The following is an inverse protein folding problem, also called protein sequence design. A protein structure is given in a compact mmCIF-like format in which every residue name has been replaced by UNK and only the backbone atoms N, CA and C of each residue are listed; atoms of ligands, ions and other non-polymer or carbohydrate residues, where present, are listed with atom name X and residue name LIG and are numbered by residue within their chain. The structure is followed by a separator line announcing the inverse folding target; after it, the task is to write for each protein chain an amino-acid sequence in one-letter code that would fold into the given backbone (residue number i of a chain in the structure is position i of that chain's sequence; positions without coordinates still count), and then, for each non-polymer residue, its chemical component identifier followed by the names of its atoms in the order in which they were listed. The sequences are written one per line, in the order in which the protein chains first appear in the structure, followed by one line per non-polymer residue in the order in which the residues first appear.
data_IF_481214889958
#
_entry.id   IF_481214889958
#
_cell.length_a   1.000
_cell.length_b   1.000
_cell.length_c   1.000
_cell.angle_alpha   90.00
_cell.angle_beta   90.00
_cell.angle_gamma   90.00
#
_symmetry.space_group_name_H-M   'P 1'
#
loop_
_entity.id
_entity.type
_entity.pdbx_description
1 polymer ?
#
# COMPACT_ATOMS: atom_id res chain seq x y z
N UNK A 1 10.50 -23.87 -19.91
CA UNK A 1 9.82 -24.00 -18.22
C UNK A 1 10.91 -22.80 -17.65
N UNK A 2 9.94 -21.65 -17.69
CA UNK A 2 10.65 -20.92 -15.92
C UNK A 2 10.42 -21.67 -15.00
N UNK A 3 11.52 -21.92 -14.42
CA UNK A 3 11.45 -22.60 -13.18
C UNK A 3 10.89 -21.68 -12.53
N UNK A 4 9.78 -22.52 -11.58
CA UNK A 4 9.24 -21.56 -10.31
C UNK A 4 10.38 -21.55 -9.27
N UNK A 5 10.92 -20.47 -9.32
CA UNK A 5 11.88 -20.31 -7.59
C UNK A 5 11.45 -20.47 -6.54
N UNK A 6 11.36 -21.16 -5.84
CA UNK A 6 10.70 -21.45 -4.21
C UNK A 6 10.83 -20.10 -3.76
N UNK A 7 9.80 -19.33 -2.86
CA UNK A 7 9.46 -18.28 -2.31
C UNK A 7 9.18 -17.29 -2.75
N UNK A 8 9.14 -17.38 -4.01
CA UNK A 8 8.74 -16.06 -5.40
C UNK A 8 7.68 -15.75 -4.45
N UNK A 9 6.68 -16.99 -4.63
CA UNK A 9 5.09 -16.45 -4.48
C UNK A 9 5.03 -17.23 -3.12
N UNK A 10 3.62 -16.44 -2.50
CA UNK A 10 2.91 -16.91 -1.52
C UNK A 10 2.60 -18.57 -0.94
N UNK A 11 2.88 -18.84 -0.42
CA UNK A 11 2.62 -20.04 0.03
C UNK A 11 1.73 -20.91 -0.21
N UNK A 12 -0.01 -20.29 -0.26
CA UNK A 12 -1.23 -21.32 -1.08
C UNK A 12 -1.13 -20.79 -2.43
N UNK A 13 0.01 -20.29 -2.94
CA UNK A 13 0.10 -20.61 -4.77
C UNK A 13 0.83 -21.66 -4.93
N UNK A 14 2.02 -22.37 -4.02
CA UNK A 14 2.85 -23.28 -4.32
C UNK A 14 2.29 -24.53 -3.47
N UNK A 15 3.08 -25.59 -2.89
CA UNK A 15 2.73 -26.87 -2.20
C UNK A 15 1.72 -26.61 -0.94
N UNK A 16 1.51 -25.76 -0.26
CA UNK A 16 1.01 -25.29 1.11
C UNK A 16 -0.48 -25.39 1.00
N UNK A 17 -1.06 -25.91 1.43
CA UNK A 17 -2.98 -25.68 1.06
C UNK A 17 -3.05 -25.03 1.64
N UNK A 18 -3.72 -24.14 2.04
CA UNK A 18 -4.44 -23.01 2.75
C UNK A 18 -6.10 -23.20 2.51
N UNK A 19 -7.24 -22.96 4.04
CA UNK A 19 -8.35 -22.70 3.85
C UNK A 19 -8.92 -21.59 3.38
N UNK A 20 -8.19 -20.65 3.13
CA UNK A 20 -8.40 -19.50 2.87
C UNK A 20 -8.94 -18.90 1.34
N UNK A 21 -8.46 -19.50 0.72
CA UNK A 21 -8.13 -19.30 -1.02
C UNK A 21 -9.02 -20.04 -1.88
N UNK A 22 -10.23 -19.97 -2.37
CA UNK A 22 -11.09 -20.87 -2.89
C UNK A 22 -10.79 -20.46 -4.47
N UNK A 23 -11.63 -21.30 -5.74
CA UNK A 23 -11.55 -20.84 -7.07
C UNK A 23 -11.52 -19.64 -7.56
N UNK A 24 -12.83 -18.70 -6.91
CA UNK A 24 -12.65 -17.37 -6.99
C UNK A 24 -11.29 -16.28 -6.51
N UNK A 25 -10.53 -16.38 -5.33
CA UNK A 25 -9.61 -16.79 -5.53
C UNK A 25 -8.35 -16.60 -6.18
N UNK A 26 -8.25 -17.73 -6.79
CA UNK A 26 -7.25 -18.32 -7.72
C UNK A 26 -7.40 -17.44 -9.29
N UNK A 27 -8.59 -17.68 -9.67
CA UNK A 27 -9.05 -16.73 -10.68
C UNK A 27 -9.02 -14.88 -11.11
N UNK A 28 -9.21 -14.28 -9.62
CA UNK A 28 -8.69 -13.20 -9.54
C UNK A 28 -7.47 -12.96 -9.45
N UNK A 29 -6.42 -13.71 -8.74
CA UNK A 29 -4.79 -14.04 -8.45
C UNK A 29 -3.99 -14.39 -9.93
N UNK A 30 -4.50 -14.84 -11.25
CA UNK A 30 -4.44 -15.23 -12.66
C UNK A 30 -4.86 -13.88 -13.25
N UNK A 31 -5.79 -13.09 -13.35
CA UNK A 31 -6.36 -12.17 -13.93
C UNK A 31 -5.45 -11.08 -13.41
N UNK A 32 -5.13 -10.78 -12.27
CA UNK A 32 -4.46 -9.31 -11.67
C UNK A 32 -3.20 -9.95 -12.46
N UNK A 33 -2.40 -10.79 -12.02
CA UNK A 33 -1.07 -11.47 -12.74
C UNK A 33 -0.68 -11.02 -14.51
N UNK A 34 -1.59 -12.07 -14.98
CA UNK A 34 -1.69 -11.54 -16.59
C UNK A 34 -2.12 -9.70 -16.89
N UNK A 35 -2.96 -8.92 -16.32
CA UNK A 35 -3.02 -7.94 -16.76
C UNK A 35 -2.00 -7.09 -16.27
N UNK A 36 -1.02 -6.90 -15.20
CA UNK A 36 0.39 -6.43 -14.65
C UNK A 36 1.60 -6.91 -15.41
N UNK A 37 1.20 -8.23 -15.82
CA UNK A 37 2.61 -8.87 -16.69
C UNK A 37 2.30 -7.97 -18.59
N UNK A 38 1.58 -8.12 -18.56
CA UNK A 38 1.98 -8.04 -19.76
C UNK A 38 1.40 -6.17 -19.91
N UNK A 39 0.78 -5.23 -19.45
CA UNK A 39 0.45 -4.02 -19.27
C UNK A 39 0.56 -2.91 -18.40
N UNK A 40 1.54 -3.18 -17.41
CA UNK A 40 2.72 -2.39 -16.27
C UNK A 40 4.03 -2.66 -16.26
N UNK A 41 4.23 -3.67 -15.73
CA UNK A 41 5.53 -4.55 -15.36
C UNK A 41 6.66 -4.11 -16.66
N UNK A 42 6.03 -4.53 -17.98
CA UNK A 42 7.30 -3.80 -19.11
C UNK A 42 7.65 -2.69 -19.38
N UNK A 43 6.49 -1.31 -18.01
CA UNK A 43 6.48 -0.11 -18.92
C UNK A 43 7.11 0.62 -17.02
N UNK A 44 7.37 -0.13 -16.63
CA UNK A 44 7.30 0.46 -15.29
C UNK A 44 8.23 1.30 -14.57
N UNK A 45 9.53 0.89 -15.08
CA UNK A 45 10.73 1.44 -14.67
C UNK A 45 11.14 3.24 -15.97
N UNK A 46 10.15 2.93 -16.89
CA UNK A 46 10.30 3.81 -17.69
C UNK A 46 9.77 4.96 -16.66
N UNK A 47 7.96 4.35 -16.84
CA UNK A 47 6.94 5.46 -16.57
C UNK A 47 7.52 5.91 -15.03
N UNK A 48 8.59 5.39 -14.43
CA UNK A 48 8.75 5.82 -13.20
C UNK A 48 10.02 6.83 -12.95
N UNK A 49 10.71 6.66 -14.08
CA UNK A 49 11.51 7.54 -14.15
C UNK A 49 11.27 8.99 -15.30
N UNK A 50 9.89 8.83 -15.78
CA UNK A 50 9.22 10.00 -16.69
C UNK A 50 8.25 10.85 -15.37
N UNK A 51 7.86 9.50 -13.99
CA UNK A 51 7.69 10.45 -13.17
C UNK A 51 5.62 10.49 -13.30
N UNK A 52 5.72 9.89 -14.08
CA UNK A 52 3.92 9.69 -14.73
C UNK A 52 3.48 8.54 -15.26
N UNK A 53 2.45 8.09 -15.41
CA UNK A 53 1.97 6.48 -16.04
C UNK A 53 0.57 7.80 -17.13
N UNK A 54 0.73 7.18 -18.78
CA UNK A 54 0.26 7.53 -19.59
C UNK A 54 -1.39 7.63 -19.21
N UNK A 55 -1.67 8.37 -20.04
CA UNK A 55 -3.47 8.92 -19.56
C UNK A 55 -4.49 7.56 -20.28
N UNK A 56 -3.81 6.88 -21.28
CA UNK A 56 -4.25 5.25 -22.08
C UNK A 56 -4.18 4.48 -20.40
N UNK A 57 -2.80 3.98 -20.13
CA UNK A 57 -2.33 3.50 -19.15
C UNK A 57 -3.37 3.51 -17.93
N UNK A 58 -3.46 4.37 -17.19
CA UNK A 58 -4.87 4.76 -16.78
C UNK A 58 -6.01 4.48 -16.68
N UNK A 59 -6.58 4.52 -17.79
CA UNK A 59 -7.78 4.48 -18.39
C UNK A 59 -7.68 2.85 -18.52
N UNK A 60 -7.19 2.33 -18.71
CA UNK A 60 -6.72 0.63 -19.16
C UNK A 60 -7.11 0.23 -17.67
N UNK A 61 -5.93 1.04 -16.85
CA UNK A 61 -6.54 -0.02 -15.65
C UNK A 61 -7.49 0.28 -14.97
N UNK A 62 -8.23 1.27 -14.48
CA UNK A 62 -9.33 1.90 -14.23
C UNK A 62 -10.71 0.58 -14.47
N UNK A 63 -10.33 0.75 -16.16
CA UNK A 63 -11.45 -0.62 -17.34
C UNK A 63 -11.48 -2.25 -16.29
N UNK A 64 -10.19 -2.19 -15.80
CA UNK A 64 -9.51 -3.69 -15.75
C UNK A 64 -10.60 -3.89 -14.76
N UNK A 65 -10.92 -3.23 -13.97
CA UNK A 65 -11.69 -3.35 -12.59
C UNK A 65 -10.94 -3.65 -11.26
N UNK A 66 -9.13 -3.69 -11.65
CA UNK A 66 -8.19 -3.68 -10.70
C UNK A 66 -8.39 -2.87 -9.57
N UNK A 67 -8.31 -1.56 -10.31
CA UNK A 67 -8.37 -0.11 -9.01
C UNK A 67 -9.77 -0.83 -8.15
N UNK A 68 -10.08 -1.39 -7.68
CA UNK A 68 -11.10 -1.75 -6.69
C UNK A 68 -11.14 -0.79 -4.91
N UNK A 69 -12.09 0.28 -5.32
CA UNK A 69 -12.07 1.28 -4.86
C UNK A 69 -13.00 0.85 -4.05
N UNK A 70 -13.39 1.20 -2.52
CA UNK A 70 -14.60 0.98 -1.62
C UNK A 70 -15.74 1.47 -2.06
N UNK A 71 -16.40 1.55 -2.73
CA UNK A 71 -17.59 2.48 -3.54
C UNK A 71 -18.68 1.63 -3.36
N UNK A 72 -19.36 2.10 -2.54
CA UNK A 72 -20.73 1.52 -2.92
C UNK A 72 -21.11 1.28 -3.97
N UNK A 73 -22.05 0.22 -4.81
CA UNK A 73 -22.86 -0.10 -6.05
C UNK A 73 -23.36 0.88 -6.34
N UNK A 74 -24.15 1.20 -5.36
CA UNK A 74 -25.15 2.73 -6.34
C UNK A 74 -24.42 3.76 -6.80
N UNK A 75 -23.29 4.24 -6.00
CA UNK A 75 -21.63 5.27 -7.09
C UNK A 75 -20.99 4.54 -8.02
N UNK A 76 -21.17 3.78 -8.53
CA UNK A 76 -20.36 2.84 -9.50
C UNK A 76 -20.92 3.03 -10.78
N UNK A 77 -20.12 3.92 -11.77
CA UNK A 77 -21.21 3.73 -13.03
C UNK A 77 -21.23 2.26 -13.76
N UNK A 78 -21.99 2.39 -14.35
CA UNK A 78 -22.16 0.92 -15.83
C UNK A 78 -20.82 0.27 -16.15
N UNK A 79 -20.50 -1.09 -15.65
CA UNK A 79 -19.55 -1.79 -16.20
C UNK A 79 -18.29 -1.67 -15.21
N UNK A 80 -18.51 -1.01 -14.16
CA UNK A 80 -17.80 -1.00 -13.11
C UNK A 80 -17.92 -1.98 -11.78
N UNK A 81 -19.00 -3.11 -12.14
CA UNK A 81 -19.16 -3.58 -10.96
C UNK A 81 -18.79 -5.21 -10.69
N UNK A 82 -17.83 -5.77 -11.89
CA UNK A 82 -16.88 -6.76 -11.01
C UNK A 82 -15.59 -6.36 -12.00
N UNK A 83 -14.30 -7.76 -11.53
CA UNK A 83 -13.47 -7.78 -11.48
C UNK A 83 -13.36 -9.49 -12.06
N UNK A 84 -12.45 -9.62 -12.83
CA UNK A 84 -11.95 -10.79 -13.05
C UNK A 84 -13.26 -11.63 -13.34
N UNK A 85 -14.46 -10.94 -13.97
CA UNK A 85 -15.95 -11.94 -14.02
C UNK A 85 -16.74 -11.98 -12.68
N UNK A 86 -16.07 -11.61 -11.59
CA UNK A 86 -16.20 -11.26 -9.88
C UNK A 86 -17.40 -10.18 -9.79
N UNK A 87 -18.53 -10.60 -9.26
CA UNK A 87 -18.69 -9.65 -8.50
C UNK A 87 -18.00 -8.70 -7.37
N UNK A 88 -17.78 -7.39 -7.66
CA UNK A 88 -16.64 -6.23 -6.34
C UNK A 88 -17.27 -6.55 -4.87
N UNK A 89 -18.62 -7.19 -5.31
CA UNK A 89 -19.40 -7.05 -3.43
C UNK A 89 -19.47 -8.43 -2.97
N UNK A 90 -19.11 -9.35 -3.63
CA UNK A 90 -18.30 -10.60 -3.50
C UNK A 90 -16.99 -10.75 -3.07
N UNK A 91 -16.59 -9.92 -2.95
CA UNK A 91 -14.96 -9.73 -2.78
C UNK A 91 -14.45 -9.58 -1.35
N UNK A 92 -14.05 -10.64 -0.91
CA UNK A 92 -13.47 -10.59 0.80
C UNK A 92 -12.19 -10.13 1.16
N UNK A 93 -11.96 -9.64 2.28
CA UNK A 93 -10.65 -9.67 2.71
C UNK A 93 -9.27 -10.36 2.00
N UNK A 94 -9.67 -11.56 1.74
CA UNK A 94 -8.15 -12.69 1.35
C UNK A 94 -7.90 -11.91 -0.97
N UNK A 95 -9.54 -11.49 -1.18
CA UNK A 95 -8.86 -11.11 -2.62
C UNK A 95 -8.98 -10.31 -2.35
N UNK A 96 -8.80 -8.90 -1.47
CA UNK A 96 -8.16 -7.91 -1.38
C UNK A 96 -6.50 -7.76 -0.70
N UNK A 97 -6.34 -9.19 -0.39
CA UNK A 97 -4.96 -9.40 0.06
C UNK A 97 -4.11 -9.99 -1.23
N UNK A 98 -4.88 -10.66 -1.95
CA UNK A 98 -4.49 -10.83 -3.30
C UNK A 98 -3.92 -9.73 -3.93
N UNK A 99 -5.09 -8.77 -4.35
CA UNK A 99 -5.19 -7.43 -5.13
C UNK A 99 -3.55 -6.64 -4.98
N UNK A 100 -3.94 -6.48 -3.58
CA UNK A 100 -2.66 -5.97 -3.21
C UNK A 100 -1.07 -6.26 -3.05
N UNK A 101 -0.96 -7.74 -3.11
CA UNK A 101 0.09 -8.45 -3.20
C UNK A 101 0.82 -8.24 -4.87
N UNK A 102 -0.55 -8.48 -5.65
CA UNK A 102 -0.55 -8.68 -6.95
C UNK A 102 0.03 -7.04 -7.43
N UNK A 103 -0.19 -6.03 -7.21
CA UNK A 103 -0.15 -4.43 -7.32
C UNK A 103 1.13 -4.26 -6.85
N UNK A 104 1.34 -4.75 -5.62
CA UNK A 104 3.01 -4.47 -5.18
C UNK A 104 4.20 -5.26 -5.76
N UNK A 105 3.83 -5.99 -6.75
CA UNK A 105 4.66 -6.25 -7.84
C UNK A 105 5.32 -4.76 -8.49
N UNK A 106 4.76 -4.07 -8.69
CA UNK A 106 4.77 -2.92 -9.70
C UNK A 106 5.66 -1.79 -8.65
N UNK A 107 7.19 -1.36 -9.56
CA UNK A 107 8.16 -1.28 -8.52
C UNK A 107 8.15 0.44 -8.91
N UNK A 108 8.60 1.39 -8.13
CA UNK A 108 8.44 2.70 -8.27
C UNK A 108 6.85 3.40 -7.95
N UNK A 109 7.07 4.49 -8.09
CA UNK A 109 5.24 5.26 -7.75
C UNK A 109 4.00 4.55 -9.13
N UNK A 110 4.57 3.76 -9.57
CA UNK A 110 3.67 3.20 -10.73
C UNK A 110 2.49 3.03 -10.65
N UNK A 111 2.23 2.35 -9.65
CA UNK A 111 0.77 1.62 -8.42
C UNK A 111 -0.13 2.83 -8.70
N UNK A 112 0.57 3.79 -7.91
CA UNK A 112 -0.36 4.86 -7.23
C UNK A 112 -0.60 5.83 -8.44
N UNK A 113 0.25 6.26 -9.35
CA UNK A 113 0.04 7.00 -10.68
C UNK A 113 -1.19 6.56 -11.45
N UNK A 114 -1.19 4.96 -11.38
CA UNK A 114 -2.25 4.20 -12.47
C UNK A 114 -3.65 4.35 -11.30
N UNK A 115 -3.60 4.21 -10.31
CA UNK A 115 -4.83 4.38 -9.57
C UNK A 115 -5.62 5.88 -9.22
N UNK A 116 -5.17 6.79 -10.10
CA UNK A 116 -5.49 8.04 -9.52
C UNK A 116 -4.73 9.11 -8.65
N UNK A 117 -3.44 8.58 -8.42
CA UNK A 117 -3.06 8.96 -6.85
C UNK A 117 -3.29 8.31 -5.82
N UNK A 118 -3.60 9.70 -4.45
CA UNK A 118 -3.89 8.78 -3.67
C UNK A 118 -5.05 8.40 -3.34
N UNK A 119 -5.97 7.96 -4.08
CA UNK A 119 -7.04 7.64 -4.21
C UNK A 119 -7.71 6.32 -3.17
N UNK A 120 -6.91 5.62 -3.26
CA UNK A 120 -6.62 4.20 -2.12
C UNK A 120 -6.66 5.22 -0.36
N UNK A 121 -6.24 6.12 -0.35
CA UNK A 121 -6.46 6.40 1.02
C UNK A 121 -6.93 8.00 1.02
N UNK A 122 -7.51 8.61 0.08
CA UNK A 122 -8.21 9.99 0.11
C UNK A 122 -9.89 10.05 -0.06
N UNK A 123 -9.78 8.92 -0.56
CA UNK A 123 -11.70 7.96 -1.03
C UNK A 123 -12.24 7.55 0.49
N UNK A 124 -11.74 6.44 1.37
CA UNK A 124 -12.28 5.99 2.12
C UNK A 124 -13.04 7.00 2.94
N UNK A 125 -12.69 8.38 3.55
CA UNK A 125 -13.44 9.10 4.16
C UNK A 125 -14.73 9.89 3.71
N UNK A 126 -14.72 10.12 2.42
CA UNK A 126 -15.51 10.00 1.91
C UNK A 126 -16.77 8.83 1.32
N UNK A 127 -16.36 7.62 1.27
CA UNK A 127 -17.59 6.58 1.89
C UNK A 127 -17.88 6.78 2.81
N UNK A 128 -16.99 6.33 4.00
CA UNK A 128 -17.91 6.56 5.34
C UNK A 128 -18.72 7.57 5.66
N UNK A 129 -17.87 8.90 5.56
CA UNK A 129 -18.49 10.30 6.31
C UNK A 129 -19.25 11.35 5.41
N UNK A 130 -18.88 11.08 4.35
CA UNK A 130 -19.48 12.00 3.13
C UNK A 130 -21.22 11.89 2.82
N UNK A 131 -21.65 12.91 2.78
CA UNK A 131 -23.32 13.37 2.51
C UNK A 131 -23.40 12.38 1.29
N UNK A 132 -25.17 11.79 0.75
CA UNK A 132 -25.22 11.23 0.12
C UNK A 132 -25.19 12.32 -1.10
N UNK A 133 -25.35 13.35 -1.25
CA UNK A 133 -24.89 14.45 -2.44
C UNK A 133 -23.47 14.74 -2.25
N UNK A 134 -22.69 14.72 -1.62
CA UNK A 134 -21.12 14.35 -2.01
C UNK A 134 -20.75 13.01 -2.53
N UNK A 135 -20.93 12.23 -2.43
CA UNK A 135 -21.03 10.77 -2.63
C UNK A 135 -21.89 10.46 -3.85
N UNK A 136 -22.74 11.33 -4.41
CA UNK A 136 -23.20 11.17 -5.55
C UNK A 136 -22.38 12.20 -6.44
N UNK A 137 -21.77 12.84 -6.25
CA UNK A 137 -20.73 14.18 -6.85
C UNK A 137 -19.73 13.83 -7.66
N UNK A 138 -19.03 13.15 -6.42
CA UNK A 138 -17.32 13.19 -6.41
C UNK A 138 -17.43 11.38 -6.49
N UNK A 139 -17.99 10.69 -5.92
CA UNK A 139 -17.15 9.02 -6.24
C UNK A 139 -17.51 8.63 -7.84
N UNK A 140 -18.46 8.82 -8.60
CA UNK A 140 -18.52 7.79 -10.13
C UNK A 140 -17.68 8.53 -10.59
N UNK A 141 -16.82 9.97 -10.67
CA UNK A 141 -15.60 10.69 -11.95
C UNK A 141 -14.81 9.57 -11.41
N UNK A 142 -14.20 9.31 -10.22
CA UNK A 142 -13.15 8.20 -9.67
C UNK A 142 -12.77 6.77 -10.98
N UNK A 143 -13.89 6.58 -11.46
CA UNK A 143 -13.87 5.27 -12.85
C UNK A 143 -13.72 5.66 -13.75
N UNK A 144 -13.33 7.24 -13.80
CA UNK A 144 -13.32 7.72 -15.17
C UNK A 144 -12.05 8.57 -15.44
N UNK A 145 -11.30 8.37 -14.00
CA UNK A 145 -10.08 9.61 -14.13
C UNK A 145 -10.61 11.09 -13.85
N UNK A 146 -11.91 11.35 -14.07
CA UNK A 146 -12.23 12.68 -14.17
C UNK A 146 -11.89 13.29 -11.94
N UNK A 147 -12.34 12.81 -11.39
CA UNK A 147 -12.15 13.09 -10.22
C UNK A 147 -10.85 12.41 -9.37
N UNK A 148 -9.61 12.95 -8.99
CA UNK A 148 -8.89 12.15 -7.75
C UNK A 148 -8.86 12.31 -6.49
N UNK A 149 -8.58 12.12 -5.47
CA UNK A 149 -8.39 12.74 -3.99
C UNK A 149 -7.06 12.27 -3.51
N UNK A 150 -6.52 13.09 -2.97
CA UNK A 150 -5.83 13.34 -1.41
C UNK A 150 -5.79 13.48 -0.19
N UNK A 151 -5.10 12.51 0.43
CA UNK A 151 -4.94 13.01 1.95
C UNK A 151 -3.86 13.71 2.43
N UNK A 152 -4.44 15.14 2.58
CA UNK A 152 -3.57 15.69 3.11
C UNK A 152 -3.40 15.96 4.58
N UNK A 153 -2.63 15.60 5.26
CA UNK A 153 -2.44 15.07 7.04
C UNK A 153 -0.78 16.05 7.23
N UNK A 154 -0.07 15.51 6.64
CA UNK A 154 1.12 15.48 7.27
C UNK A 154 2.09 17.59 6.54
N UNK A 155 2.19 17.99 8.31
CA UNK A 155 2.72 19.03 7.94
C UNK A 155 4.89 19.55 8.27
N UNK A 156 4.98 20.51 7.87
CA UNK A 156 6.38 21.22 7.76
C UNK A 156 6.84 21.16 9.47
N UNK A 157 5.91 21.28 10.14
CA UNK A 157 6.33 21.17 11.26
C UNK A 157 5.52 19.90 11.90
N UNK A 158 4.86 18.90 11.45
CA UNK A 158 4.56 17.58 12.02
C UNK A 158 4.47 16.61 11.06
N UNK A 159 4.97 15.10 11.01
CA UNK A 159 4.35 14.28 10.78
C UNK A 159 4.24 13.33 11.27
N UNK A 160 4.68 12.32 12.55
CA UNK A 160 4.46 11.70 13.57
C UNK A 160 3.15 12.09 14.38
N UNK A 161 3.54 13.45 14.61
CA UNK A 161 2.60 14.33 15.36
C UNK A 161 1.27 15.01 14.86
N UNK A 162 0.24 13.94 14.28
CA UNK A 162 -1.06 14.64 14.06
C UNK A 162 -2.17 15.07 14.51
N UNK A 163 -1.78 14.74 15.99
CA UNK A 163 -3.26 16.05 16.96
C UNK A 163 -2.33 17.48 16.69
N UNK A 164 -1.33 17.93 16.71
CA UNK A 164 -0.74 18.87 16.48
C UNK A 164 -0.63 19.93 15.69
N UNK A 165 -1.57 19.48 14.19
CA UNK A 165 -1.79 19.94 13.24
C UNK A 165 -2.20 22.11 12.87
N UNK A 166 -1.55 22.76 12.51
CA UNK A 166 -1.42 23.80 12.13
C UNK A 166 -2.26 24.57 11.32
N UNK A 167 -2.50 23.65 10.05
CA UNK A 167 -3.48 23.81 9.44
C UNK A 167 -4.88 24.50 9.97
N UNK A 168 -5.31 25.73 9.70
CA UNK A 168 -6.47 26.07 10.17
C UNK A 168 -8.01 26.29 9.07
N UNK A 169 -9.17 25.90 9.33
CA UNK A 169 -10.41 26.04 8.67
C UNK A 169 -11.73 26.98 9.70
N UNK A 170 -11.50 28.21 9.17
CA UNK A 170 -12.62 29.41 10.00
C UNK A 170 -13.52 29.56 8.86
N UNK A 171 -14.90 28.98 9.65
CA UNK A 171 -16.02 29.62 9.49
C UNK A 171 -16.06 30.60 8.51
N UNK A 172 -16.99 31.16 7.67
CA UNK A 172 -17.48 32.62 7.31
C UNK A 172 -18.38 32.94 8.31
N UNK A 173 -18.19 34.47 8.28
CA UNK A 173 -19.56 35.31 9.23
C UNK A 173 -20.90 34.71 8.61
N UNK A 174 -21.35 34.53 7.13
CA UNK A 174 -22.54 33.97 6.61
C UNK A 174 -22.91 32.83 6.21
N UNK A 175 -21.47 31.71 7.05
CA UNK A 175 -21.83 30.15 7.18
C UNK A 175 -21.63 29.31 6.28
N UNK A 176 -21.25 29.65 4.59
CA UNK A 176 -21.25 29.39 3.38
C UNK A 176 -20.03 29.01 3.12
N UNK A 177 -18.47 29.17 3.51
CA UNK A 177 -17.79 28.59 3.57
C UNK A 177 -17.02 28.77 4.57
N UNK A 178 -15.72 27.57 4.17
CA UNK A 178 -14.52 28.02 5.30
C UNK A 178 -13.42 28.36 4.56
N UNK A 179 -12.91 29.21 5.58
CA UNK A 179 -11.69 30.35 4.85
C UNK A 179 -10.35 28.94 5.30
N UNK A 180 -9.56 28.45 4.55
CA UNK A 180 -8.44 27.52 4.96
C UNK A 180 -7.01 28.27 4.75
N UNK A 181 -6.30 27.82 5.78
CA UNK A 181 -5.47 28.51 5.76
C UNK A 181 -4.00 27.14 6.24
N UNK A 182 -3.44 27.04 5.86
CA UNK A 182 -1.62 26.26 5.52
C UNK A 182 -0.79 25.64 5.00
N UNK A 183 -0.11 24.70 5.67
CA UNK A 183 0.83 24.12 4.40
C UNK A 183 0.92 22.84 4.56
N UNK A 184 0.78 21.51 3.36
CA UNK A 184 0.97 20.38 4.08
C UNK A 184 2.06 19.81 2.51
N UNK A 185 2.62 18.99 3.30
CA UNK A 185 3.84 17.99 2.66
C UNK A 185 4.03 16.54 2.62
N UNK A 186 4.47 16.21 1.70
CA UNK A 186 4.29 15.09 1.07
C UNK A 186 2.83 14.55 0.53
N UNK A 187 2.52 14.97 -0.18
CA UNK A 187 0.81 15.04 -0.24
C UNK A 187 0.90 14.57 -1.85
N UNK A 188 0.79 13.20 -1.98
CA UNK A 188 1.02 12.39 -2.89
C UNK A 188 -0.43 12.59 -3.72
N UNK A 189 -0.05 12.36 -5.33
CA UNK A 189 -1.28 12.76 -6.41
C UNK A 189 -1.53 14.13 -6.74
N UNK A 190 -1.12 14.80 -6.19
CA UNK A 190 -1.25 16.64 -6.44
C UNK A 190 0.67 16.36 -7.09
N UNK A 191 0.27 17.18 -7.91
CA UNK A 191 1.71 17.99 -9.33
C UNK A 191 1.89 19.14 -9.08
N UNK A 192 1.41 20.27 -7.73
CA UNK A 192 1.54 21.71 -7.45
C UNK A 192 2.91 21.96 -7.40
N UNK A 193 3.75 21.42 -6.43
CA UNK A 193 5.11 21.85 -6.37
C UNK A 193 5.91 20.35 -5.65
N UNK A 194 6.01 19.60 -6.88
CA UNK A 194 7.05 18.90 -6.51
C UNK A 194 7.99 18.71 -5.43
N UNK A 195 8.05 17.13 -4.98
CA UNK A 195 9.19 17.12 -4.03
C UNK A 195 10.23 16.07 -4.51
N UNK A 196 11.26 16.38 -5.33
CA UNK A 196 12.13 15.21 -5.20
C UNK A 196 12.58 14.30 -4.32
N UNK A 197 11.99 13.12 -4.53
CA UNK A 197 12.48 11.68 -3.39
C UNK A 197 13.37 10.94 -4.24
N UNK A 198 14.04 10.27 -3.98
CA UNK A 198 14.72 9.28 -4.35
C UNK A 198 14.07 8.32 -5.40
N UNK A 199 13.21 7.77 -4.56
CA UNK A 199 12.07 7.00 -5.12
C UNK A 199 10.51 7.50 -5.46
N UNK A 200 9.83 6.75 -5.83
CA UNK A 200 8.30 6.71 -6.18
C UNK A 200 8.19 7.83 -7.36
N UNK A 201 8.74 8.17 -8.04
CA UNK A 201 8.95 9.20 -8.45
C UNK A 201 7.39 9.78 -9.75
N UNK A 202 7.11 8.06 -9.56
CA UNK A 202 5.75 8.14 -10.91
C UNK A 202 3.80 8.62 -9.74
N UNK A 203 4.55 8.51 -8.91
CA UNK A 203 3.26 8.62 -7.59
C UNK A 203 3.28 10.06 -7.23
N UNK A 204 4.94 10.63 -7.41
CA UNK A 204 4.50 11.78 -6.84
C UNK A 204 4.01 12.14 -5.22
N UNK A 205 4.98 13.43 -4.99
CA UNK A 205 4.64 14.22 -3.68
C UNK A 205 4.71 15.83 -3.78
N UNK A 206 3.64 16.27 -3.00
CA UNK A 206 4.12 17.65 -3.24
C UNK A 206 4.05 18.44 -2.04
N UNK A 207 4.41 19.71 -1.91
CA UNK A 207 3.90 20.73 -1.16
C UNK A 207 2.61 21.55 -1.51
N UNK A 208 1.57 21.32 -1.09
CA UNK A 208 0.34 22.04 -1.04
C UNK A 208 0.13 23.20 0.09
N UNK A 209 0.45 24.45 -0.75
CA UNK A 209 0.14 25.75 0.46
C UNK A 209 -1.59 26.52 0.36
N UNK A 210 -2.01 26.33 1.46
CA UNK A 210 -3.17 27.35 1.11
C UNK A 210 -2.90 28.28 1.85
N UNK A 211 -3.86 29.58 1.09
CA UNK A 211 -3.84 31.08 1.77
C UNK A 211 -5.20 31.33 1.46
N UNK A 212 -5.57 31.63 2.22
CA UNK A 212 -7.12 32.22 2.37
C UNK A 212 -7.89 31.70 1.22
N UNK A 213 -7.74 30.42 1.40
CA UNK A 213 -8.59 29.17 0.24
C UNK A 213 -10.16 29.62 0.74
N UNK A 214 -11.10 29.60 -0.38
CA UNK A 214 -12.77 29.40 0.67
C UNK A 214 -13.18 27.91 -0.14
N UNK A 215 -13.32 27.29 0.86
CA UNK A 215 -13.45 26.22 0.60
C UNK A 215 -15.37 26.25 1.19
N UNK A 216 -16.61 25.79 0.01
CA UNK A 216 -17.90 25.35 0.48
C UNK A 216 -18.14 24.68 1.66
N UNK A 217 -19.14 25.17 1.78
CA UNK A 217 -19.48 24.23 3.46
C UNK A 217 -20.02 22.99 3.42
N UNK A 218 -20.57 22.87 2.55
CA UNK A 218 -21.12 21.58 1.83
C UNK A 218 -20.38 20.69 1.50
N UNK A 219 -18.53 21.26 1.48
CA UNK A 219 -17.73 19.94 1.43
C UNK A 219 -16.67 19.52 2.36
N UNK A 220 -17.57 19.82 3.37
CA UNK A 220 -17.09 19.75 4.97
C UNK A 220 -17.96 18.29 4.78
N UNK A 221 -16.40 16.93 5.18
CA UNK A 221 -16.78 15.45 5.07
C UNK A 221 -17.16 15.33 6.71
N UNK A 222 -17.99 14.76 6.94
CA UNK A 222 -18.43 14.39 8.10
C UNK A 222 -19.14 15.57 9.45
N UNK A 223 -18.99 15.43 10.20
CA UNK A 223 -18.76 16.62 11.25
C UNK A 223 -17.99 17.45 11.95
N UNK A 224 -17.93 18.66 12.03
CA UNK A 224 -16.84 19.35 12.67
C UNK A 224 -16.02 19.05 14.14
N UNK A 225 -15.23 19.29 13.87
CA UNK A 225 -14.38 18.75 15.29
C UNK A 225 -13.95 16.91 15.23
N UNK A 226 -14.39 16.08 14.30
CA UNK A 226 -14.63 14.69 14.24
C UNK A 226 -13.62 13.90 13.61
N UNK A 227 -12.33 15.21 12.94
CA UNK A 227 -11.70 14.49 11.58
C UNK A 227 -10.56 13.65 12.40
N UNK A 228 -10.26 14.19 13.07
CA UNK A 228 -9.02 13.17 13.54
C UNK A 228 -9.25 12.07 14.23
N UNK A 229 -10.74 11.18 14.42
CA UNK A 229 -11.25 10.54 14.90
C UNK A 229 -11.40 9.44 13.67
N UNK A 230 -11.95 10.25 12.52
CA UNK A 230 -12.15 9.36 11.12
C UNK A 230 -10.69 9.33 10.47
N UNK A 231 -9.73 10.22 10.20
CA UNK A 231 -8.18 9.80 10.40
C UNK A 231 -7.83 8.23 10.87
N UNK A 232 -7.57 8.48 12.10
CA UNK A 232 -7.28 7.45 13.02
C UNK A 232 -8.05 6.16 12.30
N UNK A 233 -9.18 6.50 12.22
CA UNK A 233 -9.84 4.73 11.97
C UNK A 233 -9.12 4.25 10.22
N UNK A 234 -9.25 5.27 9.64
CA UNK A 234 -8.47 4.86 8.56
C UNK A 234 -7.21 4.22 8.11
N UNK A 235 -6.23 5.01 9.14
CA UNK A 235 -4.86 4.24 9.03
C UNK A 235 -4.47 2.93 9.24
N UNK A 236 -5.53 1.94 9.78
CA UNK A 236 -5.25 0.59 9.85
C UNK A 236 -5.64 -0.27 8.25
N UNK A 237 -6.31 0.75 7.53
CA UNK A 237 -6.39 -0.25 6.26
C UNK A 237 -5.00 0.20 5.71
N UNK A 238 -4.62 1.11 5.37
CA UNK A 238 -3.42 1.55 5.12
C UNK A 238 -2.38 1.12 5.64
N UNK A 239 -1.90 0.70 6.92
CA UNK A 239 -1.15 -0.01 7.29
C UNK A 239 -0.85 -1.21 6.62
N UNK A 240 -2.20 -2.31 6.44
CA UNK A 240 -1.78 -3.15 6.57
C UNK A 240 -1.60 -3.62 4.98
N UNK A 241 -2.45 -2.48 3.93
CA UNK A 241 -1.49 -2.31 2.66
C UNK A 241 -0.26 -2.25 2.54
N UNK A 242 0.11 -1.34 3.25
CA UNK A 242 1.84 -1.23 3.29
C UNK A 242 2.50 -2.59 3.68
N UNK A 243 2.41 -2.91 4.87
CA UNK A 243 2.39 -4.45 5.46
C UNK A 243 2.76 -6.02 4.25
N UNK A 244 1.81 -5.69 3.35
CA UNK A 244 1.22 -6.62 1.87
C UNK A 244 2.67 -5.82 1.35
N UNK A 245 2.36 -4.81 0.79
CA UNK A 245 3.30 -4.28 -0.07
C UNK A 245 4.88 -4.37 0.31
N UNK A 246 5.27 -4.69 1.71
CA UNK A 246 6.61 -4.67 2.00
C UNK A 246 7.07 -5.66 2.17
N UNK A 247 5.95 -7.05 2.69
CA UNK A 247 6.31 -8.77 1.95
C UNK A 247 6.26 -8.82 0.54
N UNK A 248 5.58 -8.53 -0.04
CA UNK A 248 5.66 -8.79 -1.46
C UNK A 248 6.79 -8.08 -2.69
N UNK A 249 7.69 -6.98 -2.01
CA UNK A 249 8.87 -6.36 -2.49
C UNK A 249 9.72 -7.06 -1.75
N UNK A 250 9.92 -7.85 -0.12
CA UNK A 250 10.68 -8.08 0.26
C UNK A 250 11.31 -9.87 -0.60
N UNK A 251 9.94 -10.46 -1.05
CA UNK A 251 9.92 -11.76 -2.08
C UNK A 251 10.18 -11.65 -3.25
N UNK A 252 10.11 -10.22 -4.07
CA UNK A 252 10.48 -9.79 -5.03
C UNK A 252 12.57 -9.35 -5.32
N UNK A 253 12.84 -9.31 -4.06
CA UNK A 253 14.09 -9.14 -3.65
C UNK A 253 15.09 -10.45 -3.52
N UNK A 254 13.97 -11.39 -2.69
CA UNK A 254 14.10 -12.66 -2.41
C UNK A 254 14.66 -13.12 -3.75
N UNK A 255 13.51 -13.60 -4.33
CA UNK A 255 13.41 -14.43 -5.63
C UNK A 255 14.48 -13.68 -7.11
N UNK A 256 14.57 -12.89 -6.92
CA UNK A 256 15.77 -12.03 -7.78
C UNK A 256 17.08 -12.57 -7.62
N UNK A 257 17.42 -12.60 -6.18
CA UNK A 257 18.60 -12.45 -5.72
C UNK A 257 19.13 -14.20 -5.67
N UNK A 258 17.78 -15.05 -5.49
CA UNK A 258 18.11 -16.45 -6.02
C UNK A 258 18.39 -16.57 -7.70
N UNK A 259 17.61 -16.11 -8.32
CA UNK A 259 17.41 -16.55 -9.80
C UNK A 259 19.00 -16.04 -10.45
N UNK A 260 19.52 -15.05 -9.48
CA UNK A 260 20.86 -14.56 -9.91
C UNK A 260 21.70 -14.97 -9.78
N UNK A 261 21.80 -15.96 -8.51
CA UNK A 261 22.63 -16.72 -7.82
C UNK A 261 22.93 -18.24 -8.22
N UNK A 262 21.53 -18.60 -9.59
CA UNK A 262 21.87 -19.55 -9.84
C UNK A 262 22.71 -19.61 -11.37
N UNK A 263 22.18 -18.64 -11.94
CA UNK A 263 23.25 -18.12 -13.38
C UNK A 263 25.03 -17.69 -13.28
N UNK A 264 25.12 -16.70 -12.10
CA UNK A 264 25.76 -16.41 -11.49
C UNK A 264 27.55 -17.29 -11.79
N UNK A 265 28.24 -17.56 -11.75
CA UNK A 265 29.08 -18.08 -11.61
C UNK A 265 30.36 -17.13 -11.02
N UNK A 266 31.24 -18.08 -9.82
CA UNK A 266 32.36 -17.49 -9.38
C UNK A 266 33.11 -18.76 -8.59
N UNK A 267 34.64 -18.56 -8.91
CA UNK A 267 35.49 -19.36 -8.08
C UNK A 267 35.12 -20.64 -8.66
N UNK A 268 34.62 -20.80 -10.14
CA UNK A 268 34.85 -22.24 -10.89
C UNK A 268 33.41 -22.64 -10.35
N UNK A 269 31.96 -21.88 -9.60
CA UNK A 269 30.84 -22.80 -9.80
C UNK A 269 29.88 -21.59 -9.40
N UNK A 270 28.61 -22.12 -9.92
CA UNK A 270 27.14 -21.08 -9.10
C UNK A 270 26.99 -20.49 -8.24
N UNK A 271 27.04 -19.06 -8.18
CA UNK A 271 27.19 -18.25 -6.61
C UNK A 271 26.27 -19.10 -5.22
N UNK A 272 25.17 -20.03 -6.07
CA UNK A 272 24.38 -20.79 -4.77
C UNK A 272 25.06 -22.01 -4.53
N UNK A 273 25.87 -22.13 -4.95
CA UNK A 273 26.90 -23.33 -4.15
C UNK A 273 27.58 -22.89 -3.12
N UNK A 274 27.84 -21.60 -2.83
CA UNK A 274 28.59 -21.28 -1.78
C UNK A 274 27.68 -20.98 -0.65
N UNK A 275 28.06 -21.85 0.83
CA UNK A 275 27.10 -21.79 2.04
C UNK A 275 26.38 -20.47 2.74
N UNK A 276 27.50 -19.53 2.45
CA UNK A 276 27.01 -18.41 2.85
C UNK A 276 25.53 -17.70 1.94
N UNK A 277 25.88 -17.61 0.74
CA UNK A 277 24.96 -17.14 -0.08
C UNK A 277 23.14 -17.68 0.21
N UNK A 278 23.42 -19.26 0.15
CA UNK A 278 22.26 -20.32 0.85
C UNK A 278 21.73 -19.66 2.22
N UNK A 279 22.70 -19.32 3.20
CA UNK A 279 22.13 -19.21 4.68
C UNK A 279 21.83 -17.52 4.19
N UNK A 280 22.11 -16.66 3.54
CA UNK A 280 21.32 -15.34 3.30
C UNK A 280 19.69 -15.61 3.10
N UNK A 281 19.68 -16.39 1.51
CA UNK A 281 18.48 -16.74 1.01
C UNK A 281 17.57 -17.56 2.53
N UNK A 282 17.94 -18.38 2.85
CA UNK A 282 17.10 -19.17 3.97
C UNK A 282 16.78 -18.18 4.85
N UNK A 283 17.12 -17.32 5.26
CA UNK A 283 17.24 -16.45 6.38
C UNK A 283 16.06 -15.57 6.09
N UNK A 284 16.25 -15.29 4.61
CA UNK A 284 14.91 -14.13 4.52
C UNK A 284 13.58 -15.11 3.96
N UNK A 285 13.79 -16.06 3.31
CA UNK A 285 12.99 -16.74 2.90
C UNK A 285 11.74 -16.95 4.47
N UNK A 286 12.44 -17.10 5.62
CA UNK A 286 11.89 -17.77 6.75
C UNK A 286 10.90 -16.33 7.27
N UNK A 287 11.67 -15.21 7.43
CA UNK A 287 10.84 -13.99 7.81
C UNK A 287 9.76 -13.67 7.00
N UNK A 288 10.30 -13.76 5.62
CA UNK A 288 9.06 -13.47 4.55
C UNK A 288 7.67 -14.20 5.16
N UNK A 289 7.97 -15.74 4.83
CA UNK A 289 6.92 -16.75 4.76
C UNK A 289 6.68 -16.57 6.92
N UNK A 290 7.19 -16.28 7.34
CA UNK A 290 6.04 -16.17 8.70
C UNK A 290 5.53 -14.74 8.76
N UNK A 291 5.87 -13.89 8.04
CA UNK A 291 5.82 -12.51 8.23
C UNK A 291 3.97 -12.81 6.92
N UNK A 292 4.05 -13.33 6.12
CA UNK A 292 2.89 -13.76 5.48
C UNK A 292 1.97 -14.53 6.24
N UNK A 293 1.94 -15.93 6.84
CA UNK A 293 1.47 -16.02 7.84
C UNK A 293 0.32 -14.96 8.71
N UNK A 294 1.36 -14.57 9.28
CA UNK A 294 0.99 -13.25 10.43
C UNK A 294 -0.10 -11.93 9.43
N UNK A 295 -0.11 -12.05 8.66
CA UNK A 295 -0.99 -11.26 7.70
C UNK A 295 -2.20 -12.06 7.13
N UNK A 296 -1.89 -13.43 6.64
CA UNK A 296 -3.40 -14.62 6.89
C UNK A 296 -4.28 -14.45 7.79
N UNK A 297 -3.42 -14.47 9.23
CA UNK A 297 -3.88 -14.18 10.61
C UNK A 297 -4.78 -13.19 10.20
N UNK A 298 -4.30 -12.09 10.18
CA UNK A 298 -4.98 -10.36 10.71
C UNK A 298 -5.91 -10.46 9.25
N UNK A 299 -6.17 -11.13 8.36
CA UNK A 299 -7.12 -11.16 7.28
C UNK A 299 -7.91 -12.08 7.73
N UNK A 300 -7.65 -13.01 8.13
CA UNK A 300 -8.82 -13.65 8.87
C UNK A 300 -9.55 -13.17 9.93
N UNK A 301 -9.00 -12.38 10.94
CA UNK A 301 -9.40 -11.84 11.80
C UNK A 301 -10.77 -10.73 11.14
N UNK A 302 -9.97 -10.08 10.39
CA UNK A 302 -10.97 -8.99 9.71
C UNK A 302 -12.45 -9.55 9.05
N UNK A 303 -12.07 -10.17 8.48
CA UNK A 303 -12.78 -11.29 7.94
C UNK A 303 -13.92 -11.38 8.99
N UNK A 304 -13.90 -11.89 10.41
CA UNK A 304 -14.52 -12.21 11.21
C UNK A 304 -15.38 -10.68 11.63
N UNK A 305 -14.59 -9.78 11.80
CA UNK A 305 -14.99 -9.11 13.22
C UNK A 305 -14.98 -7.47 12.19
N UNK A 306 -14.52 -7.30 11.40
CA UNK A 306 -14.35 -6.35 10.51
C UNK A 306 -13.11 -5.49 10.82
N UNK A 307 -13.10 -4.05 10.14
CA UNK A 307 -11.66 -3.25 9.74
C UNK A 307 -11.58 -2.58 11.63
N UNK A 308 -12.45 -2.50 12.12
CA UNK A 308 -12.78 -1.66 13.38
C UNK A 308 -13.29 -2.45 14.44
N UNK A 309 -12.52 -3.72 14.41
CA UNK A 309 -12.56 -4.22 15.82
C UNK A 309 -11.41 -3.59 16.93
N UNK A 310 -12.00 -3.77 18.01
CA UNK A 310 -11.01 -2.88 18.88
C UNK A 310 -9.67 -3.34 18.97
N UNK A 311 -8.94 -4.88 18.63
CA UNK A 311 -8.40 -5.39 18.82
C UNK A 311 -7.49 -5.97 17.54
N UNK A 312 -7.33 -4.91 16.54
CA UNK A 312 -6.55 -5.12 15.51
C UNK A 312 -5.40 -4.14 15.24
N UNK A 313 -5.22 -2.81 16.10
CA UNK A 313 -4.72 -2.12 15.65
C UNK A 313 -3.34 -2.47 16.13
N UNK A 314 -3.50 -2.75 17.22
CA UNK A 314 -1.82 -3.53 17.80
C UNK A 314 -1.16 -4.18 16.78
N UNK A 315 -1.70 -5.77 16.49
CA UNK A 315 -1.74 -6.42 15.03
C UNK A 315 -1.06 -6.15 14.09
N UNK A 316 -2.04 -4.92 13.36
CA UNK A 316 -1.68 -4.25 11.92
C UNK A 316 -0.33 -3.54 12.17
N UNK A 317 -0.50 -3.09 13.61
CA UNK A 317 0.89 -2.05 13.53
C UNK A 317 2.49 -2.95 13.79
N UNK A 318 2.37 -4.29 14.51
CA UNK A 318 3.05 -4.85 14.85
C UNK A 318 4.20 -5.43 13.41
N UNK A 319 2.79 -5.61 12.65
CA UNK A 319 2.69 -6.73 10.86
C UNK A 319 3.81 -5.52 10.08
N UNK A 320 2.73 -3.95 10.44
CA UNK A 320 3.58 -2.89 9.41
C UNK A 320 5.27 -2.70 9.44
N UNK A 321 5.84 -3.16 10.83
CA UNK A 321 7.14 -2.97 11.49
C UNK A 321 7.36 -3.99 11.17
N UNK A 322 7.17 -5.34 11.24
CA UNK A 322 8.08 -6.81 10.58
C UNK A 322 7.85 -6.49 9.07
N UNK A 323 6.98 -6.10 8.54
CA UNK A 323 7.68 -5.86 7.25
C UNK A 323 8.23 -4.69 6.90
N UNK A 324 8.31 -3.70 6.93
CA UNK A 324 9.25 -2.83 6.82
C UNK A 324 10.76 -3.54 7.07
N UNK A 325 11.08 -3.74 8.78
CA UNK A 325 12.38 -4.63 8.80
C UNK A 325 12.92 -5.68 7.99
N UNK A 326 11.98 -6.38 7.29
CA UNK A 326 11.93 -7.38 6.68
C UNK A 326 12.75 -6.92 4.74
N UNK A 327 12.27 -6.12 4.77
CA UNK A 327 12.20 -5.36 3.63
C UNK A 327 13.35 -4.60 3.45
N UNK A 328 13.79 -3.64 4.56
CA UNK A 328 15.19 -3.35 4.69
C UNK A 328 16.20 -4.27 4.57
N UNK A 329 16.09 -5.32 5.37
CA UNK A 329 17.36 -6.29 5.22
C UNK A 329 16.98 -7.33 3.73
N UNK A 330 15.89 -7.32 2.88
CA UNK A 330 15.89 -8.20 2.05
C UNK A 330 16.49 -7.29 0.90
N UNK A 331 16.19 -5.83 1.02
CA UNK A 331 16.77 -5.19 -0.17
C UNK A 331 18.21 -5.36 -0.08
N UNK A 332 19.07 -4.71 1.18
CA UNK A 332 20.22 -5.09 1.52
C UNK A 332 20.65 -6.29 0.98
N UNK A 333 20.54 -7.24 1.37
CA UNK A 333 20.96 -9.35 1.19
C UNK A 333 21.18 -9.15 -0.53
N UNK A 334 19.97 -8.77 -1.01
CA UNK A 334 19.85 -8.83 -2.33
C UNK A 334 21.19 -8.21 -3.37
N UNK A 335 21.13 -6.99 -2.62
CA UNK A 335 22.01 -5.97 -3.60
C UNK A 335 23.56 -6.18 -3.21
N UNK A 336 23.64 -6.81 -2.01
CA UNK A 336 25.18 -7.38 -1.68
C UNK A 336 25.16 -9.15 -2.44
N UNK A 337 24.31 -9.74 -2.89
CA UNK A 337 24.02 -11.14 -3.30
C UNK A 337 24.44 -10.86 -5.09
N UNK A 338 23.91 -9.64 -5.37
CA UNK A 338 23.92 -9.31 -7.16
C UNK A 338 24.94 -8.52 -7.54
N UNK A 339 25.55 -7.82 -6.26
CA UNK A 339 26.94 -6.76 -6.28
C UNK A 339 26.54 -5.59 -7.35
N UNK A 340 27.23 -5.68 -8.23
CA UNK A 340 27.21 -4.22 -9.15
C UNK A 340 25.83 -3.84 -10.20
N UNK A 341 25.19 -4.55 -10.01
CA UNK A 341 24.23 -5.50 -11.07
C UNK A 341 22.91 -4.61 -10.42
N UNK A 342 22.82 -4.97 -9.26
CA UNK A 342 21.80 -4.51 -8.61
C UNK A 342 22.30 -2.39 -7.78
N UNK A 343 23.04 -1.70 -8.03
CA UNK A 343 23.30 -0.71 -8.02
C UNK A 343 23.07 -0.22 -9.03
N UNK A 344 23.33 -0.49 -10.65
CA UNK A 344 22.82 -0.14 -11.77
C UNK A 344 21.26 0.23 -11.75
N UNK A 345 20.76 1.46 -12.13
CA UNK A 345 20.02 1.87 -12.40
C UNK A 345 19.21 1.10 -14.16
N UNK A 346 17.93 0.58 -14.16
CA UNK A 346 17.88 -0.53 -15.34
C UNK A 346 18.62 -1.78 -15.26
N UNK A 347 19.45 -2.29 -14.36
CA UNK A 347 20.28 -3.51 -14.14
C UNK A 347 19.64 -4.43 -15.10
N UNK A 348 20.55 -5.62 -15.64
CA UNK A 348 19.98 -6.51 -16.09
C UNK A 348 19.64 -7.07 -15.59
N UNK A 349 19.29 -8.38 -15.67
CA UNK A 349 18.47 -9.87 -14.62
C UNK A 349 17.64 -9.22 -13.44
N UNK A 350 16.71 -8.26 -13.29
CA UNK A 350 16.18 -8.11 -12.35
C UNK A 350 16.73 -7.07 -11.53
N UNK A 351 17.86 -6.98 -11.14
CA UNK A 351 18.56 -5.79 -10.87
C UNK A 351 18.37 -4.39 -11.35
N UNK A 352 17.30 -3.73 -11.56
CA UNK A 352 16.96 -2.92 -12.34
C UNK A 352 15.70 -2.39 -11.08
N UNK A 353 15.22 -3.64 -10.77
CA UNK A 353 13.67 -3.82 -10.01
C UNK A 353 14.53 -3.85 -8.51
N UNK A 354 15.32 -4.49 -7.78
CA UNK A 354 16.11 -4.21 -6.86
C UNK A 354 16.86 -2.98 -6.65
N UNK A 355 17.43 -2.26 -7.57
CA UNK A 355 18.30 -1.01 -7.38
C UNK A 355 16.44 0.17 -6.90
N UNK A 356 15.80 0.01 -7.96
CA UNK A 356 14.26 0.71 -7.53
C UNK A 356 13.81 -0.03 -5.97
N UNK A 357 13.70 -0.99 -5.76
CA UNK A 357 13.00 -1.45 -4.11
C UNK A 357 13.88 -0.72 -3.54
N UNK A 358 15.29 -0.10 -3.59
CA UNK A 358 15.97 0.14 -2.73
C UNK A 358 15.73 1.68 -2.26
N UNK A 359 15.80 2.35 -3.66
CA UNK A 359 15.05 3.92 -3.64
C UNK A 359 13.89 4.21 -2.89
N UNK A 360 12.82 3.07 -3.56
CA UNK A 360 11.17 3.59 -2.54
C UNK A 360 11.26 3.12 -1.39
N UNK A 361 12.46 2.54 -0.64
CA UNK A 361 12.27 1.93 0.54
C UNK A 361 12.06 2.98 2.08
N UNK A 362 12.21 4.12 1.86
CA UNK A 362 12.66 4.58 2.95
C UNK A 362 10.79 5.32 3.16
N UNK A 363 10.13 5.52 1.68
CA UNK A 363 8.72 5.59 2.18
C UNK A 363 8.24 4.71 2.67
N UNK A 364 8.26 3.54 2.21
CA UNK A 364 7.61 1.87 2.46
C UNK A 364 7.76 1.85 4.34
N UNK A 365 8.59 2.07 4.76
CA UNK A 365 9.47 2.00 6.17
C UNK A 365 8.52 3.06 7.03
N UNK A 366 8.65 4.33 6.23
CA UNK A 366 8.35 5.36 7.22
C UNK A 366 6.42 5.82 6.64
N UNK A 367 6.15 5.96 5.47
CA UNK A 367 4.80 6.30 5.67
C UNK A 367 3.50 4.98 6.82
N UNK A 368 2.43 5.63 6.73
CA UNK A 368 1.69 5.36 7.43
C UNK A 368 2.25 4.83 9.75
N UNK A 369 3.18 5.50 9.48
CA UNK A 369 3.74 5.77 10.89
C UNK A 369 4.83 5.08 11.46
N UNK A 370 6.30 5.66 11.37
CA UNK A 370 7.78 5.19 11.96
C UNK A 370 7.19 3.77 12.91
N UNK A 371 8.18 3.22 12.71
CA UNK A 371 8.81 2.17 13.35
C UNK A 371 8.09 2.54 15.05
N UNK A 372 8.95 3.22 15.64
CA UNK A 372 8.53 3.98 16.92
C UNK A 372 7.00 3.94 17.19
N UNK A 373 6.50 4.95 16.09
CA UNK A 373 5.33 5.28 16.54
C UNK A 373 4.75 4.42 16.44
N UNK A 374 4.27 3.27 15.85
CA UNK A 374 3.88 2.02 15.73
C UNK A 374 4.35 1.03 16.34
N UNK A 375 5.26 1.20 17.46
CA UNK A 375 5.46 0.21 18.34
C UNK A 375 4.89 0.64 19.68
N UNK A 376 4.86 2.05 19.55
CA UNK A 376 4.35 2.79 21.17
C UNK A 376 3.03 2.25 21.10
N UNK A 377 1.87 2.79 19.70
CA UNK A 377 0.78 2.30 19.82
C UNK A 377 0.38 0.78 19.91
N UNK A 378 1.20 0.03 19.20
CA UNK A 378 1.19 -1.54 19.53
C UNK A 378 0.67 -1.87 20.80
N UNK A 379 2.26 -1.78 21.84
CA UNK A 379 2.60 -1.60 23.17
C UNK A 379 0.76 -1.11 24.01
N UNK A 380 0.55 0.18 23.50
CA UNK A 380 -0.51 1.01 24.29
C UNK A 380 -1.77 0.06 24.12
N UNK A 381 -2.08 -0.02 22.89
CA UNK A 381 -3.11 -1.17 22.30
C UNK A 381 -3.41 -2.81 23.16
N UNK A 382 -2.28 -3.30 23.01
CA UNK A 382 -2.03 -4.54 23.80
C UNK A 382 -2.40 -4.62 25.24
N UNK A 383 -1.79 -3.62 25.94
CA UNK A 383 -1.78 -3.64 27.55
C UNK A 383 -3.47 -3.16 27.91
N UNK A 384 -3.93 -1.98 26.85
CA UNK A 384 -5.39 -1.71 27.29
C UNK A 384 -6.43 -2.76 26.95
N UNK A 385 -5.95 -3.82 25.96
CA UNK A 385 -7.11 -4.69 25.60
C UNK A 385 -6.38 -6.42 26.73
N UNK A 386 -5.39 -6.26 26.79
CA UNK A 386 -5.30 -7.13 28.29
C UNK A 386 -5.85 -6.81 29.80
N UNK A 387 -6.05 -5.77 30.00
CA UNK A 387 -6.35 -5.03 31.30
C UNK A 387 -8.19 -4.91 30.98
N UNK A 388 -8.53 -4.73 29.85
CA UNK A 388 -10.06 -5.28 29.42
C UNK A 388 -10.64 -6.58 29.85
N UNK A 389 -9.71 -7.60 29.36
CA UNK A 389 -9.90 -8.67 29.25
C UNK A 389 -9.75 -9.30 30.85
N UNK A 390 -8.79 -8.63 31.56
CA UNK A 390 -9.22 -8.63 32.57
C UNK A 390 -9.89 -8.56 33.99
N UNK A 391 -10.91 -7.64 33.17
CA UNK A 391 -11.49 -7.00 33.95
C UNK A 391 -12.91 -7.85 33.98
N UNK A 392 -13.11 -8.17 32.87
CA UNK A 392 -14.24 -9.00 32.45
C UNK A 392 -14.24 -10.57 32.68
N UNK A 393 -12.99 -11.32 33.31
CA UNK A 393 -12.94 -12.56 33.94
C UNK A 393 -12.07 -11.94 35.46
N UNK A 394 -13.05 -10.60 36.26
CA UNK A 394 -13.35 -10.23 37.83
C UNK A 394 -12.01 -10.93 37.97
N UNK A 395 -10.64 -10.65 37.45
CA UNK A 395 -9.56 -10.44 37.92
C UNK A 395 -7.96 -9.59 38.01
N UNK A 396 -9.05 -7.99 37.89
CA UNK A 396 -8.80 -6.81 38.24
C UNK A 396 -9.79 -6.51 39.48
#
# INVERSE_FOLDING_TARGET
MEQELPWAEPPWLGSLESPYYGESHRKLQAYARRYYDENVIPHMLEWEEKGDCPKSAKASYLKSGLAVLDVPKEYRPEGFNTVAGLPIDELDIFHRLILIDEVSRIEGGVSTALSGGANVIGVPPIVKHGTEAQKKRWLPGLFTAQTSFCLGITEPSGGSDVSNLRTTAKKSINGTHYVVNGTKKWITGISVQKIHNSGQSAGGASWVRMDNVAVPADHLIGVENEGFMYIMKNFNSERFVMAVGCNRKARTCLSTALAYAYERETFGAPLISHQVIRHKIINLARDVEAHWARLEQIAYHIKKHGWYSRDIAGPIAMAKISGGRILELAAREAQQIMGGVAYQRGGPGGGGCVEQITRDLRMMVVGGGSEEILGDLAFKEEIKMAKEKAKLKGKL
#
